data_IF_588605642192
#
_entry.id   IF_588605642192
#
_cell.length_a   1.000
_cell.length_b   1.000
_cell.length_c   1.000
_cell.angle_alpha   90.00
_cell.angle_beta   90.00
_cell.angle_gamma   90.00
#
_symmetry.space_group_name_H-M   'P 1'
#
loop_
_entity.id
_entity.type
_entity.pdbx_description
1 polymer ?
#
# COMPACT_ATOMS: atom_id res chain seq x y z
N UNK A 1 -43.33 17.27 -39.49
CA UNK A 1 -41.90 18.12 -39.25
C UNK A 1 -41.85 19.45 -39.31
N UNK A 2 -41.90 20.55 -38.23
CA UNK A 2 -42.04 21.62 -37.67
C UNK A 2 -41.05 21.44 -36.29
N UNK A 3 -40.68 20.46 -35.88
CA UNK A 3 -40.41 20.42 -34.56
C UNK A 3 -38.19 20.15 -34.89
N UNK A 4 -38.42 19.63 -35.74
CA UNK A 4 -36.67 19.18 -36.28
C UNK A 4 -36.37 21.24 -37.10
N UNK A 5 -36.93 21.61 -37.88
CA UNK A 5 -36.54 22.95 -37.62
C UNK A 5 -36.61 23.64 -37.16
N UNK A 6 -37.27 23.87 -35.80
CA UNK A 6 -36.86 24.77 -34.77
C UNK A 6 -35.42 24.14 -33.57
N UNK A 7 -35.52 23.01 -34.04
CA UNK A 7 -34.14 22.39 -33.21
C UNK A 7 -32.89 22.56 -34.34
N UNK A 8 -32.74 22.56 -35.09
CA UNK A 8 -31.71 23.15 -35.91
C UNK A 8 -31.46 24.28 -35.99
N UNK A 9 -32.67 25.31 -36.06
CA UNK A 9 -32.20 26.80 -35.53
C UNK A 9 -31.66 27.14 -34.81
N UNK A 10 -32.37 26.70 -33.34
CA UNK A 10 -31.67 26.81 -32.25
C UNK A 10 -30.57 26.32 -32.04
N UNK A 11 -29.89 25.15 -32.32
CA UNK A 11 -28.53 24.38 -32.48
C UNK A 11 -27.56 25.37 -33.39
N UNK A 12 -28.07 25.97 -34.37
CA UNK A 12 -27.10 26.91 -35.54
C UNK A 12 -26.95 27.87 -34.60
N UNK A 13 -27.99 28.68 -34.11
CA UNK A 13 -27.99 30.06 -33.13
C UNK A 13 -26.79 29.99 -32.22
N UNK A 14 -27.00 28.62 -31.13
CA UNK A 14 -25.97 28.11 -29.97
C UNK A 14 -24.80 27.74 -30.37
N UNK A 15 -24.57 27.33 -31.96
CA UNK A 15 -23.27 27.27 -32.59
C UNK A 15 -22.66 28.47 -32.92
N UNK A 16 -23.33 29.06 -33.70
CA UNK A 16 -22.71 31.09 -33.86
C UNK A 16 -22.83 31.17 -32.38
N UNK A 17 -23.13 31.54 -31.33
CA UNK A 17 -23.31 32.52 -30.21
C UNK A 17 -21.82 31.76 -29.66
N UNK A 18 -21.15 30.42 -29.64
CA UNK A 18 -20.14 29.48 -29.20
C UNK A 18 -18.56 30.53 -29.78
N UNK A 19 -19.30 30.14 -31.07
CA UNK A 19 -17.92 30.13 -32.35
C UNK A 19 -17.53 32.24 -31.89
N UNK A 20 -18.33 33.05 -31.80
CA UNK A 20 -18.62 34.46 -31.92
C UNK A 20 -17.79 34.33 -30.85
N UNK A 21 -18.23 33.86 -29.34
CA UNK A 21 -17.09 33.56 -27.90
C UNK A 21 -16.08 33.03 -28.22
N UNK A 22 -15.49 31.79 -28.59
CA UNK A 22 -13.98 31.47 -28.81
C UNK A 22 -13.54 32.12 -29.84
N UNK A 23 -13.95 32.90 -30.61
CA UNK A 23 -13.11 34.01 -31.66
C UNK A 23 -13.09 34.57 -30.53
N UNK A 24 -13.68 35.36 -29.64
CA UNK A 24 -13.52 37.20 -29.42
C UNK A 24 -12.51 36.61 -28.31
N UNK A 25 -12.30 35.49 -27.58
CA UNK A 25 -11.00 35.26 -26.62
C UNK A 25 -10.24 35.10 -27.45
N UNK A 26 -10.03 33.90 -28.51
CA UNK A 26 -9.04 33.74 -29.90
C UNK A 26 -8.10 35.59 -29.99
N UNK A 27 -9.21 36.27 -30.45
CA UNK A 27 -8.95 37.35 -30.71
C UNK A 27 -7.94 37.75 -29.87
N UNK A 28 -8.73 37.75 -28.24
CA UNK A 28 -7.52 38.54 -26.98
C UNK A 28 -6.21 38.21 -27.08
N UNK A 29 -5.90 36.51 -27.24
CA UNK A 29 -5.08 36.19 -27.16
C UNK A 29 -3.89 35.78 -28.03
N UNK A 30 -4.83 36.26 -29.52
CA UNK A 30 -3.68 36.92 -30.52
C UNK A 30 -3.28 38.63 -30.34
N UNK A 31 -4.25 39.19 -29.95
CA UNK A 31 -3.79 40.50 -30.06
C UNK A 31 -2.69 40.62 -28.63
N UNK A 32 -2.42 39.98 -27.35
CA UNK A 32 -1.50 40.42 -26.79
C UNK A 32 -0.38 38.80 -26.02
N UNK A 33 0.21 37.88 -26.95
CA UNK A 33 0.24 36.85 -26.74
C UNK A 33 1.28 36.50 -25.88
N UNK A 34 2.23 37.01 -25.60
CA UNK A 34 3.39 37.28 -24.39
C UNK A 34 2.70 37.40 -22.79
N UNK A 35 1.69 38.54 -23.12
CA UNK A 35 1.03 38.81 -21.63
C UNK A 35 0.29 37.49 -21.28
N UNK A 36 -0.37 36.91 -22.11
CA UNK A 36 -1.46 35.54 -22.19
C UNK A 36 -0.94 34.51 -21.64
N UNK A 37 0.58 34.11 -22.29
CA UNK A 37 1.32 33.41 -22.04
C UNK A 37 2.18 33.47 -20.71
N UNK A 38 2.54 34.62 -20.03
CA UNK A 38 2.50 34.84 -19.08
C UNK A 38 2.10 34.95 -17.68
N UNK A 39 0.69 35.00 -17.90
CA UNK A 39 -0.43 35.40 -17.01
C UNK A 39 -0.60 33.87 -16.83
N UNK A 40 -0.63 33.15 -17.76
CA UNK A 40 -0.75 30.90 -17.65
C UNK A 40 0.41 30.32 -17.11
N UNK A 41 1.25 30.86 -17.34
CA UNK A 41 2.52 30.62 -16.44
C UNK A 41 2.64 30.82 -14.96
N UNK A 42 2.41 32.03 -14.81
CA UNK A 42 2.21 32.70 -12.96
C UNK A 42 1.84 31.85 -12.52
N UNK A 43 0.22 31.66 -13.26
CA UNK A 43 -1.14 30.86 -13.02
C UNK A 43 -0.52 29.64 -12.55
N UNK A 44 -0.47 28.29 -13.54
CA UNK A 44 0.60 27.39 -13.21
C UNK A 44 1.39 27.04 -11.96
N UNK A 45 2.24 28.34 -11.79
CA UNK A 45 3.17 28.22 -11.47
C UNK A 45 3.20 28.21 -9.70
N UNK A 46 1.93 29.39 -9.21
CA UNK A 46 1.00 29.54 -8.05
C UNK A 46 0.99 28.24 -7.63
N UNK A 47 0.05 27.37 -8.45
CA UNK A 47 -0.46 26.40 -7.85
C UNK A 47 0.06 25.40 -7.68
N UNK A 48 1.87 25.02 -7.83
CA UNK A 48 2.36 23.61 -7.84
C UNK A 48 2.79 23.89 -6.44
N UNK A 49 3.02 24.29 -5.87
CA UNK A 49 3.83 24.45 -4.60
C UNK A 49 2.92 23.74 -3.84
N UNK A 50 0.92 24.07 -3.62
CA UNK A 50 0.40 22.83 -3.25
C UNK A 50 0.23 21.43 -3.29
N UNK A 51 1.47 21.10 -4.23
CA UNK A 51 1.84 19.69 -4.47
C UNK A 51 3.07 19.24 -3.11
N UNK A 52 3.38 19.79 -2.39
CA UNK A 52 4.22 19.32 -1.16
C UNK A 52 3.23 19.90 0.16
N UNK A 53 1.93 19.89 0.02
CA UNK A 53 1.02 19.76 0.89
C UNK A 53 0.24 18.88 0.93
N UNK A 54 0.48 17.82 0.07
CA UNK A 54 -0.74 16.28 -0.31
C UNK A 54 -0.07 15.15 0.18
N UNK A 55 -1.07 14.87 1.14
CA UNK A 55 -0.48 13.39 1.94
C UNK A 55 -1.15 12.42 1.33
N UNK A 56 -0.55 11.58 1.11
CA UNK A 56 -0.62 9.83 0.95
C UNK A 56 -1.59 9.29 1.85
N UNK A 57 -2.94 8.28 1.46
CA UNK A 57 -3.74 7.61 1.90
C UNK A 57 -3.28 6.02 1.27
N UNK A 58 -2.64 5.09 1.95
CA UNK A 58 -2.24 3.59 1.55
C UNK A 58 -3.36 2.51 2.28
N UNK A 59 -4.11 3.05 3.06
CA UNK A 59 -4.83 2.61 4.01
C UNK A 59 -5.94 1.57 2.97
N UNK A 60 -5.76 0.59 2.53
CA UNK A 60 -7.30 -0.42 1.97
C UNK A 60 -8.34 -0.10 2.15
N UNK A 61 -8.58 -0.31 3.31
CA UNK A 61 -9.76 -0.36 4.13
C UNK A 61 -10.67 0.83 3.31
N UNK A 62 -9.70 2.33 3.80
CA UNK A 62 -10.58 3.79 3.70
C UNK A 62 -10.52 3.97 1.96
N UNK A 63 -9.66 3.57 0.98
CA UNK A 63 -9.41 3.40 0.02
C UNK A 63 -11.18 2.65 -0.81
N UNK A 64 -11.15 1.29 -0.55
CA UNK A 64 -11.93 0.73 -1.11
C UNK A 64 -13.20 0.18 -0.65
N UNK A 65 -13.48 1.05 0.66
CA UNK A 65 -14.93 0.91 1.19
C UNK A 65 -15.96 2.27 1.15
N UNK A 66 -16.80 2.61 0.99
CA UNK A 66 -17.56 3.77 0.90
C UNK A 66 -17.64 4.38 2.08
N UNK A 67 -17.21 5.72 2.17
CA UNK A 67 -16.90 6.48 2.84
C UNK A 67 -18.73 7.24 3.43
N UNK A 68 -20.02 7.22 2.83
CA UNK A 68 -20.52 7.69 3.38
C UNK A 68 -21.45 6.16 3.21
N UNK A 69 -22.74 6.08 4.32
CA UNK A 69 -23.69 5.27 4.11
C UNK A 69 -23.20 3.85 4.25
N UNK A 70 -22.83 3.57 4.89
CA UNK A 70 -22.26 2.59 4.54
C UNK A 70 -22.31 1.84 6.68
N UNK A 71 -23.12 0.99 6.38
CA UNK A 71 -23.10 0.15 7.79
C UNK A 71 -21.82 -0.46 8.35
N UNK A 72 -21.52 -0.78 7.89
CA UNK A 72 -20.18 -1.58 8.29
C UNK A 72 -18.71 -0.43 9.07
N UNK A 73 -19.20 0.69 8.50
CA UNK A 73 -18.54 1.81 9.09
C UNK A 73 -19.02 2.20 10.32
N UNK A 74 -20.02 2.46 10.38
CA UNK A 74 -21.06 3.37 11.73
C UNK A 74 -21.34 1.64 13.19
N UNK A 75 -21.24 0.77 12.30
CA UNK A 75 -21.07 -0.97 13.18
C UNK A 75 -19.78 -0.51 14.21
N UNK A 76 -18.20 -0.16 13.26
CA UNK A 76 -17.01 -0.14 13.66
C UNK A 76 -17.02 0.86 14.67
N UNK A 77 -17.66 1.97 14.21
CA UNK A 77 -17.14 3.26 15.40
C UNK A 77 -17.79 3.21 16.56
N UNK A 78 -19.37 2.51 16.22
CA UNK A 78 -20.37 2.10 17.55
C UNK A 78 -19.38 1.32 18.85
N UNK A 79 -18.74 -0.07 17.62
CA UNK A 79 -18.05 -0.90 18.32
C UNK A 79 -16.74 -0.31 19.12
N UNK A 80 -15.76 0.62 18.69
CA UNK A 80 -15.19 1.66 19.03
C UNK A 80 -14.78 2.12 20.31
N UNK A 81 -16.57 2.64 20.17
CA UNK A 81 -17.12 3.36 21.57
C UNK A 81 -17.29 2.89 22.37
N UNK A 82 -18.08 1.63 22.72
CA UNK A 82 -18.31 0.84 23.44
C UNK A 82 -17.37 0.06 23.80
N UNK A 83 -16.23 -0.48 23.48
CA UNK A 83 -15.25 -1.21 23.49
C UNK A 83 -13.71 -0.40 23.92
N UNK A 84 -13.69 0.96 23.83
CA UNK A 84 -12.39 1.79 24.07
C UNK A 84 -11.71 1.84 23.03
N UNK A 85 -11.84 0.90 22.34
CA UNK A 85 -11.09 0.47 21.18
C UNK A 85 -10.46 1.59 20.10
N UNK A 86 -10.73 2.67 20.27
CA UNK A 86 -10.59 3.96 19.17
C UNK A 86 -9.20 3.62 18.99
N UNK A 87 -8.91 3.35 17.76
CA UNK A 87 -7.53 3.46 16.91
C UNK A 87 -6.30 2.04 17.59
N UNK A 88 -7.30 1.04 18.10
CA UNK A 88 -6.41 -0.27 18.64
C UNK A 88 -6.20 -1.00 17.19
N UNK A 89 -4.98 -0.61 16.63
CA UNK A 89 -4.45 -2.11 15.96
C UNK A 89 -3.92 -2.89 15.94
N UNK A 90 -4.60 -4.11 15.71
CA UNK A 90 -4.57 -5.00 16.53
C UNK A 90 -3.01 -5.72 15.78
N UNK A 91 -2.20 -5.71 16.05
CA UNK A 91 -0.89 -5.61 15.15
C UNK A 91 -0.38 -7.10 14.94
N UNK A 92 -0.38 -8.01 14.34
CA UNK A 92 0.19 -9.46 14.36
C UNK A 92 0.93 -9.46 13.61
N UNK A 93 2.19 -9.73 13.90
CA UNK A 93 3.40 -9.94 12.85
C UNK A 93 3.49 -12.08 12.64
N UNK A 94 3.41 -12.40 11.83
CA UNK A 94 3.04 -13.98 11.07
C UNK A 94 4.17 -14.00 10.42
N UNK A 95 4.56 -15.77 10.91
CA UNK A 95 5.95 -15.87 9.91
C UNK A 95 5.33 -17.76 9.76
N UNK A 96 5.29 -17.97 8.84
CA UNK A 96 4.37 -19.10 8.32
C UNK A 96 5.77 -20.04 7.47
N UNK A 97 6.13 -21.54 8.49
CA UNK A 97 7.27 -22.87 7.82
C UNK A 97 6.18 -23.50 6.81
N UNK A 98 6.48 -23.50 5.73
CA UNK A 98 5.41 -24.74 5.24
C UNK A 98 6.29 -25.66 3.75
N UNK A 99 5.65 -26.35 3.52
CA UNK A 99 6.33 -27.75 2.51
C UNK A 99 5.45 -27.78 1.13
N UNK A 100 6.01 -27.93 0.13
CA UNK A 100 5.50 -28.15 -0.88
C UNK A 100 4.81 -29.63 -1.43
N UNK A 101 5.18 -30.83 -0.24
CA UNK A 101 5.49 -32.09 -0.70
C UNK A 101 5.04 -32.40 0.68
N UNK A 102 3.56 -32.95 0.15
CA UNK A 102 2.71 -33.49 1.47
C UNK A 102 3.16 -34.99 1.87
N UNK A 103 4.21 -35.56 1.32
CA UNK A 103 4.42 -36.60 2.25
C UNK A 103 5.65 -36.15 3.64
N UNK A 104 5.77 -34.96 3.57
CA UNK A 104 6.97 -34.38 4.89
C UNK A 104 6.39 -33.43 6.13
N UNK A 105 6.62 -34.35 7.15
CA UNK A 105 5.86 -33.80 7.97
C UNK A 105 6.60 -32.55 8.66
N UNK A 106 5.78 -31.37 9.30
CA UNK A 106 6.62 -30.08 9.89
C UNK A 106 6.98 -30.58 11.63
N UNK A 107 5.67 -30.96 11.99
CA UNK A 107 6.22 -31.66 13.39
C UNK A 107 7.62 -32.35 13.86
N UNK A 108 8.08 -32.76 12.47
CA UNK A 108 9.22 -33.32 12.97
C UNK A 108 10.37 -32.83 14.20
N UNK A 109 10.95 -33.62 15.06
CA UNK A 109 11.51 -32.65 15.91
C UNK A 109 12.57 -32.32 14.99
N UNK A 110 13.75 -32.18 14.30
CA UNK A 110 14.78 -31.50 13.48
C UNK A 110 14.02 -29.90 12.73
N UNK A 111 13.52 -30.37 12.24
CA UNK A 111 12.02 -29.23 11.67
C UNK A 111 11.73 -27.83 12.94
N UNK A 112 10.96 -28.85 13.90
CA UNK A 112 10.35 -28.09 15.01
C UNK A 112 11.55 -27.17 15.97
N UNK A 113 13.13 -27.65 15.68
CA UNK A 113 14.19 -27.00 16.63
C UNK A 113 14.84 -26.11 15.70
N UNK A 114 14.99 -26.14 14.05
CA UNK A 114 15.22 -25.46 13.18
C UNK A 114 14.52 -24.31 13.43
N UNK A 115 13.08 -24.40 13.92
CA UNK A 115 12.02 -23.26 13.47
C UNK A 115 12.25 -22.28 15.07
N UNK A 116 12.92 -23.19 16.10
CA UNK A 116 13.32 -22.54 17.47
C UNK A 116 13.99 -21.99 17.44
N UNK A 117 14.82 -21.92 16.95
CA UNK A 117 16.67 -21.32 16.45
C UNK A 117 16.09 -19.85 16.29
N UNK A 118 15.05 -20.18 14.25
CA UNK A 118 14.67 -18.85 13.83
C UNK A 118 13.83 -17.87 15.27
N UNK A 119 12.70 -18.48 15.86
CA UNK A 119 12.04 -18.00 16.95
C UNK A 119 13.01 -17.41 17.86
N UNK A 120 13.96 -18.54 18.44
CA UNK A 120 14.54 -17.55 19.34
C UNK A 120 15.84 -16.11 18.79
N UNK A 121 15.91 -16.31 17.47
CA UNK A 121 16.32 -15.02 16.94
C UNK A 121 15.35 -14.01 16.74
N UNK A 122 14.41 -13.92 16.51
CA UNK A 122 13.39 -13.43 16.65
C UNK A 122 12.82 -12.52 17.91
N UNK A 123 13.11 -12.90 19.43
CA UNK A 123 12.79 -12.69 20.35
C UNK A 123 13.89 -11.88 21.06
N UNK A 124 14.87 -12.72 20.63
CA UNK A 124 16.29 -11.80 20.84
C UNK A 124 16.83 -10.33 20.19
N UNK A 125 15.78 -10.24 19.05
CA UNK A 125 16.80 -9.05 18.22
C UNK A 125 16.46 -7.85 19.20
N UNK A 126 17.30 -6.69 18.82
CA UNK A 126 16.89 -5.95 19.21
C UNK A 126 17.04 -4.18 18.53
N UNK A 127 16.14 -3.84 18.87
CA UNK A 127 15.42 -2.65 17.42
C UNK A 127 15.69 -1.61 18.91
N UNK A 128 15.99 -0.63 17.46
CA UNK A 128 16.17 1.03 18.26
C UNK A 128 15.85 2.07 17.65
N UNK A 129 15.29 3.00 18.30
CA UNK A 129 14.60 4.09 18.01
C UNK A 129 15.13 5.40 18.99
N UNK A 130 15.68 6.10 17.66
CA UNK A 130 16.25 7.24 18.36
C UNK A 130 14.87 8.23 18.52
N UNK A 131 14.68 8.70 19.49
CA UNK A 131 13.36 9.95 19.95
C UNK A 131 14.72 11.25 20.64
N UNK A 132 14.90 12.18 19.26
CA UNK A 132 15.79 13.04 19.57
C UNK A 132 17.51 12.85 20.01
N UNK A 133 17.69 13.06 20.60
CA UNK A 133 19.54 13.06 21.66
C UNK A 133 18.86 11.43 22.27
N UNK A 134 18.19 10.88 22.70
CA UNK A 134 18.10 9.60 23.43
C UNK A 134 18.22 8.42 22.13
N UNK A 135 18.52 7.29 21.88
CA UNK A 135 18.26 6.03 21.82
C UNK A 135 17.94 5.03 22.46
N UNK A 136 16.77 4.45 22.46
CA UNK A 136 16.07 3.63 23.06
C UNK A 136 16.06 2.17 22.38
N UNK A 137 16.84 1.46 22.87
CA UNK A 137 16.67 -0.11 22.38
C UNK A 137 15.39 -0.63 23.30
N UNK A 138 15.00 -1.63 22.64
CA UNK A 138 14.15 -2.72 22.96
C UNK A 138 13.89 -3.88 22.27
N UNK A 139 12.98 -4.93 23.05
CA UNK A 139 12.93 -6.00 22.33
C UNK A 139 11.65 -6.78 22.18
N UNK A 140 11.54 -7.55 21.71
CA UNK A 140 10.03 -8.72 21.56
C UNK A 140 9.12 -8.06 23.10
N UNK A 141 9.78 -8.61 23.89
CA UNK A 141 9.47 -8.70 25.63
C UNK A 141 9.01 -7.36 26.05
N UNK A 142 9.75 -6.45 25.98
CA UNK A 142 8.80 -4.94 25.83
C UNK A 142 7.81 -4.55 25.29
N UNK A 143 7.60 -4.87 23.98
CA UNK A 143 6.25 -4.15 23.42
C UNK A 143 5.50 -5.62 23.55
N UNK A 144 5.68 -6.71 23.11
CA UNK A 144 4.16 -7.78 23.77
C UNK A 144 2.74 -8.05 23.95
N UNK A 145 1.90 -7.94 23.88
CA UNK A 145 0.70 -7.90 24.37
C UNK A 145 1.16 -9.42 25.41
N UNK A 146 0.83 -8.39 26.70
CA UNK A 146 1.11 -9.44 27.88
C UNK A 146 -0.19 -10.59 27.93
N UNK A 147 0.30 -11.88 28.70
CA UNK A 147 -0.82 -12.61 29.07
C UNK A 147 -2.12 -11.80 29.98
N UNK A 148 -3.29 -12.06 29.90
CA UNK A 148 -4.25 -11.56 31.24
C UNK A 148 -4.68 -12.75 31.96
N UNK A 149 -3.86 -13.55 31.85
CA UNK A 149 -4.20 -14.97 32.48
C UNK A 149 -3.32 -14.72 34.53
N UNK A 150 -4.26 -14.74 35.50
CA UNK A 150 -3.49 -14.75 36.80
C UNK A 150 -2.34 -15.77 36.97
N UNK A 151 -1.50 -15.00 37.25
CA UNK A 151 0.37 -15.91 37.42
C UNK A 151 0.90 -15.60 36.12
N UNK A 152 0.28 -15.42 34.73
CA UNK A 152 1.22 -15.90 33.77
C UNK A 152 1.70 -13.72 32.81
N UNK A 153 1.45 -12.82 33.94
CA UNK A 153 1.10 -11.59 33.67
C UNK A 153 2.42 -11.14 33.01
N UNK A 154 3.84 -11.80 33.16
CA UNK A 154 4.79 -11.25 32.26
C UNK A 154 4.95 -12.41 31.34
N UNK A 155 4.20 -12.90 30.53
CA UNK A 155 4.34 -13.89 29.74
C UNK A 155 3.89 -13.22 28.30
N UNK A 156 4.36 -13.18 27.28
CA UNK A 156 4.28 -12.48 25.82
C UNK A 156 3.38 -13.24 25.49
N UNK A 157 2.22 -12.40 24.81
CA UNK A 157 1.30 -13.25 23.96
C UNK A 157 1.58 -13.43 21.91
N UNK A 158 2.38 -15.40 22.24
CA UNK A 158 2.60 -15.66 21.53
C UNK A 158 1.73 -16.84 21.07
N UNK A 159 1.71 -17.65 20.07
CA UNK A 159 1.36 -18.31 19.31
C UNK A 159 1.80 -19.46 18.51
N UNK A 160 2.57 -20.54 18.80
CA UNK A 160 3.18 -21.64 17.79
C UNK A 160 3.68 -22.32 18.27
N UNK A 161 3.85 -23.07 17.71
CA UNK A 161 4.38 -24.88 17.69
C UNK A 161 5.50 -24.74 18.55
N UNK A 162 6.75 -23.80 18.78
CA UNK A 162 7.90 -23.54 19.11
C UNK A 162 7.81 -23.46 20.57
N UNK A 163 6.84 -22.89 21.02
CA UNK A 163 6.75 -23.16 22.56
C UNK A 163 6.43 -24.52 23.26
N UNK A 164 5.86 -25.39 22.38
CA UNK A 164 5.63 -26.86 23.34
C UNK A 164 6.80 -27.59 22.94
N UNK A 165 6.69 -28.59 24.02
CA UNK A 165 7.66 -29.52 24.26
C UNK A 165 7.35 -30.55 23.11
N UNK A 166 7.92 -31.48 23.02
CA UNK A 166 8.14 -32.73 22.24
C UNK A 166 6.94 -33.96 22.43
N UNK A 167 6.93 -33.55 23.87
CA UNK A 167 5.91 -34.72 23.88
C UNK A 167 4.21 -34.07 23.95
N UNK A 168 4.13 -32.81 24.17
CA UNK A 168 2.65 -32.28 23.60
C UNK A 168 2.49 -31.84 22.87
N UNK A 169 3.70 -31.73 21.39
CA UNK A 169 3.58 -31.64 20.21
C UNK A 169 2.42 -33.23 19.74
N UNK A 170 3.10 -34.23 20.12
CA UNK A 170 2.47 -35.14 20.04
C UNK A 170 1.25 -35.48 20.35
N UNK A 171 1.19 -34.82 21.26
CA UNK A 171 -0.55 -34.79 21.93
C UNK A 171 -1.36 -33.72 21.71
N UNK A 172 -0.97 -32.87 20.43
CA UNK A 172 -2.25 -31.72 19.90
C UNK A 172 -3.32 -32.40 19.48
N UNK A 173 -4.58 -31.90 20.46
CA UNK A 173 -5.76 -32.18 19.95
C UNK A 173 -6.25 -31.74 18.73
N UNK A 174 -7.37 -32.54 17.61
CA UNK A 174 -7.39 -32.06 16.33
C UNK A 174 -8.57 -30.45 16.26
N UNK A 175 -8.92 -30.45 17.44
CA UNK A 175 -9.77 -29.50 17.45
C UNK A 175 -9.41 -27.70 18.31
N UNK A 176 -9.31 -27.92 19.67
CA UNK A 176 -8.26 -26.64 20.30
C UNK A 176 -7.59 -27.25 21.48
N UNK A 177 -6.10 -26.85 21.38
CA UNK A 177 -5.23 -26.83 22.48
C UNK A 177 -5.59 -25.76 23.39
N UNK A 178 -5.37 -26.31 24.94
CA UNK A 178 -5.73 -25.97 25.76
C UNK A 178 -3.85 -25.14 26.07
N UNK A 179 -3.96 -23.94 26.31
CA UNK A 179 -2.62 -22.95 27.00
C UNK A 179 -2.60 -22.80 28.38
N UNK A 180 -1.60 -22.93 29.25
CA UNK A 180 -2.31 -22.55 30.38
C UNK A 180 -2.25 -20.91 30.57
N UNK A 181 -1.30 -20.56 29.64
CA UNK A 181 -1.09 -18.80 29.49
C UNK A 181 -2.64 -18.16 28.49
N UNK A 182 -2.78 -19.07 27.66
CA UNK A 182 -4.25 -17.94 26.48
C UNK A 182 -5.07 -18.59 27.03
N UNK A 183 -5.59 -19.46 27.33
CA UNK A 183 -7.08 -20.53 27.26
C UNK A 183 -6.88 -21.14 26.13
N UNK A 184 -8.02 -21.64 26.20
CA UNK A 184 -8.57 -22.17 24.37
C UNK A 184 -7.85 -21.92 23.18
N UNK A 185 -6.74 -22.44 22.62
CA UNK A 185 -6.56 -21.92 20.99
C UNK A 185 -6.94 -23.13 20.37
N UNK A 186 -7.86 -22.24 19.00
CA UNK A 186 -8.09 -23.40 18.25
C UNK A 186 -6.95 -23.96 17.25
N UNK A 187 -6.48 -24.75 17.08
CA UNK A 187 -5.19 -25.75 16.62
C UNK A 187 -5.05 -25.18 15.07
N UNK A 188 -6.54 -24.63 14.22
CA UNK A 188 -6.38 -24.28 13.05
C UNK A 188 -5.81 -22.53 12.67
N UNK A 189 -5.56 -22.41 14.40
CA UNK A 189 -4.64 -20.74 13.99
C UNK A 189 -3.03 -20.77 14.14
N UNK A 190 -2.72 -22.17 14.14
CA UNK A 190 -1.13 -21.96 14.30
C UNK A 190 -0.74 -23.76 13.18
N UNK A 191 -1.18 -24.51 13.10
CA UNK A 191 -1.02 -25.53 12.09
C UNK A 191 -2.37 -25.67 11.24
N UNK A 192 -1.46 -26.06 9.71
CA UNK A 192 -1.98 -25.85 8.72
C UNK A 192 -2.17 -27.29 7.84
N UNK A 193 -2.87 -27.60 6.87
CA UNK A 193 -2.40 -28.80 5.94
C UNK A 193 -2.84 -30.26 7.52
N UNK A 194 -3.10 -30.37 8.29
CA UNK A 194 -3.72 -31.19 9.00
C UNK A 194 -3.78 -32.79 9.00
N UNK A 195 -3.16 -33.60 9.42
CA UNK A 195 -3.84 -34.84 8.96
C UNK A 195 -3.57 -35.49 10.59
N UNK A 196 -4.90 -35.71 10.40
CA UNK A 196 -5.69 -36.45 12.45
C UNK A 196 -5.78 -38.01 11.96
N UNK A 197 -5.01 -38.19 13.03
CA UNK A 197 -5.21 -39.57 13.73
C UNK A 197 -6.29 -40.02 14.33
N UNK A 198 -6.52 -41.33 14.18
CA UNK A 198 -7.89 -42.04 14.96
C UNK A 198 -8.57 -41.77 16.43
N UNK A 199 -7.07 -41.04 16.93
CA UNK A 199 -7.19 -40.58 18.77
C UNK A 199 -7.51 -39.10 18.81
N UNK A 200 -8.14 -38.39 17.29
CA UNK A 200 -8.36 -37.35 17.41
C UNK A 200 -7.29 -36.42 17.56
N UNK A 201 -6.06 -36.96 17.51
CA UNK A 201 -4.36 -35.90 17.86
C UNK A 201 -4.44 -35.88 16.31
N UNK A 202 -3.46 -34.64 16.11
CA UNK A 202 -2.30 -34.38 14.90
C UNK A 202 -1.34 -35.20 14.62
N UNK A 203 -1.67 -35.52 13.38
CA UNK A 203 -0.43 -36.44 13.30
C UNK A 203 0.54 -36.01 12.52
N UNK A 204 0.35 -34.94 11.42
CA UNK A 204 0.62 -34.51 10.55
C UNK A 204 0.82 -33.09 10.29
N UNK A 205 1.62 -32.53 9.97
CA UNK A 205 1.16 -30.67 9.28
C UNK A 205 2.06 -30.36 8.33
N UNK A 206 1.48 -29.89 7.17
CA UNK A 206 2.01 -29.00 6.23
C UNK A 206 2.78 -27.78 6.10
N UNK A 207 1.89 -27.20 7.29
CA UNK A 207 1.82 -25.88 7.53
C UNK A 207 2.45 -25.47 8.83
N UNK A 208 3.21 -24.74 9.72
CA UNK A 208 3.49 -24.14 11.16
C UNK A 208 3.51 -22.61 11.19
N UNK A 209 2.63 -22.28 11.20
CA UNK A 209 2.13 -20.61 11.82
C UNK A 209 2.43 -20.20 13.03
N UNK A 210 3.86 -18.92 13.15
CA UNK A 210 3.94 -18.54 14.22
C UNK A 210 3.47 -17.38 14.60
N UNK A 211 2.87 -16.57 15.08
CA UNK A 211 2.42 -15.34 15.31
C UNK A 211 2.78 -14.26 16.71
N UNK A 212 3.06 -13.52 16.47
CA UNK A 212 3.67 -12.47 17.41
C UNK A 212 2.81 -11.05 17.62
N UNK A 213 2.08 -11.00 18.95
CA UNK A 213 1.20 -10.30 19.52
C UNK A 213 1.93 -8.75 19.68
N UNK A 214 1.73 -7.74 19.33
CA UNK A 214 2.11 -6.55 20.10
C UNK A 214 0.98 -6.12 20.74
N UNK A 215 1.75 -5.04 21.81
CA UNK A 215 0.58 -4.57 22.73
C UNK A 215 0.27 -3.46 22.42
N UNK A 216 -1.02 -2.78 22.17
CA UNK A 216 -1.99 -2.00 21.90
C UNK A 216 -1.54 -0.75 22.58
N UNK A 217 -0.80 -0.57 23.65
CA UNK A 217 -0.43 0.57 24.98
C UNK A 217 0.87 0.37 24.31
N UNK A 218 1.80 -0.04 23.34
CA UNK A 218 2.91 0.76 22.63
C UNK A 218 2.73 1.92 21.80
N UNK A 219 3.70 2.43 21.64
CA UNK A 219 4.13 4.09 20.44
C UNK A 219 4.15 3.29 19.39
N UNK A 220 3.36 4.23 17.99
CA UNK A 220 3.18 3.18 16.51
C UNK A 220 4.35 3.36 16.28
N UNK A 221 5.16 4.47 16.55
CA UNK A 221 6.63 4.42 16.06
C UNK A 221 7.36 3.30 16.41
N UNK A 222 7.74 2.48 17.37
CA UNK A 222 8.17 1.28 18.29
C UNK A 222 7.49 0.06 17.52
N UNK A 223 6.43 -0.28 17.34
CA UNK A 223 5.53 -1.28 16.97
C UNK A 223 5.92 -1.55 15.13
N UNK A 224 6.03 -0.30 14.41
CA UNK A 224 6.70 -0.46 13.10
C UNK A 224 7.75 -0.34 12.74
N UNK A 225 9.14 0.00 13.40
CA UNK A 225 10.24 -0.15 13.70
C UNK A 225 10.38 -1.33 13.91
N UNK A 226 9.63 -2.02 15.17
CA UNK A 226 10.06 -3.89 15.17
C UNK A 226 9.53 -4.07 14.06
N UNK A 227 8.62 -4.11 13.59
CA UNK A 227 7.62 -4.60 12.82
C UNK A 227 9.14 -4.51 11.17
N UNK A 228 9.37 -4.00 11.57
CA UNK A 228 10.68 -3.69 10.04
C UNK A 228 11.78 -4.53 10.02
N UNK A 229 12.33 -4.31 11.82
CA UNK A 229 13.21 -4.96 11.76
C UNK A 229 13.18 -6.44 11.94
N UNK A 230 11.94 -7.46 12.41
CA UNK A 230 11.28 -8.60 11.93
C UNK A 230 11.32 -8.80 10.61
N UNK A 231 10.84 -7.39 9.69
CA UNK A 231 10.90 -8.31 8.59
C UNK A 231 12.39 -8.61 7.53
N UNK A 232 13.03 -7.70 8.26
CA UNK A 232 14.41 -7.60 7.67
C UNK A 232 14.74 -8.93 8.18
N UNK A 233 14.73 -9.31 9.70
CA UNK A 233 15.82 -10.78 9.96
C UNK A 233 15.14 -11.83 9.45
N UNK A 234 14.26 -11.65 9.29
CA UNK A 234 13.18 -13.10 8.69
C UNK A 234 14.17 -13.14 7.06
N UNK A 235 14.09 -12.44 6.50
CA UNK A 235 14.74 -12.11 5.12
C UNK A 235 16.03 -12.23 4.92
N UNK A 236 16.99 -11.88 6.16
CA UNK A 236 18.17 -12.62 5.99
C UNK A 236 18.41 -13.95 5.87
N UNK A 237 17.43 -14.53 7.14
CA UNK A 237 17.45 -15.54 7.49
C UNK A 237 16.54 -16.92 6.34
N UNK A 238 15.80 -16.28 5.73
CA UNK A 238 15.49 -16.95 4.69
C UNK A 238 16.20 -16.79 3.45
N UNK A 239 17.12 -15.99 3.02
CA UNK A 239 18.26 -15.70 2.20
C UNK A 239 19.44 -16.66 2.12
N UNK A 240 19.97 -16.53 3.56
CA UNK A 240 21.02 -17.10 4.29
C UNK A 240 20.51 -18.72 4.44
N UNK A 241 19.75 -19.21 5.23
CA UNK A 241 19.18 -20.39 5.69
C UNK A 241 18.08 -20.63 4.75
N UNK A 242 17.39 -20.59 3.72
CA UNK A 242 16.77 -20.91 3.17
C UNK A 242 17.01 -22.20 2.40
N UNK A 243 18.15 -22.30 1.41
CA UNK A 243 18.62 -23.58 0.98
C UNK A 243 18.90 -24.55 1.93
N UNK A 244 19.22 -24.43 2.99
CA UNK A 244 19.58 -25.73 4.08
C UNK A 244 18.65 -25.83 4.99
N UNK A 245 16.99 -25.15 4.67
CA UNK A 245 15.99 -25.71 5.53
C UNK A 245 15.29 -26.79 5.08
N UNK A 246 14.57 -27.60 5.65
CA UNK A 246 14.19 -28.66 4.97
C UNK A 246 13.01 -27.91 4.99
N UNK A 247 12.49 -26.70 5.00
CA UNK A 247 10.67 -25.71 5.06
C UNK A 247 11.13 -24.71 4.21
N UNK A 248 9.87 -24.81 3.53
CA UNK A 248 9.69 -23.33 2.76
C UNK A 248 9.05 -22.18 4.33
N UNK A 249 9.54 -20.66 3.88
CA UNK A 249 9.49 -19.85 4.70
C UNK A 249 8.42 -18.40 4.03
N UNK A 250 7.36 -18.26 4.54
CA UNK A 250 6.60 -17.07 4.37
C UNK A 250 6.42 -16.21 5.58
N UNK A 251 6.16 -14.96 5.51
CA UNK A 251 6.06 -13.80 6.24
C UNK A 251 4.90 -12.92 6.12
N UNK A 252 4.22 -12.15 7.16
CA UNK A 252 3.64 -11.36 6.95
C UNK A 252 3.47 -10.29 8.21
N UNK A 253 3.40 -9.16 7.72
CA UNK A 253 3.44 -7.89 9.04
C UNK A 253 2.02 -7.10 8.65
N UNK A 254 0.92 -6.58 9.26
CA UNK A 254 0.25 -5.80 9.06
C UNK A 254 0.37 -4.54 7.92
N UNK A 255 1.84 -3.71 8.09
CA UNK A 255 2.31 -3.16 7.36
C UNK A 255 2.53 -3.04 6.11
N UNK A 256 2.74 -4.44 5.90
CA UNK A 256 3.33 -5.29 4.47
C UNK A 256 2.36 -4.76 3.83
N UNK A 257 0.87 -5.18 3.55
CA UNK A 257 -0.01 -4.64 2.42
C UNK A 257 -0.10 -3.58 1.68
N UNK A 258 0.47 -2.48 2.57
CA UNK A 258 0.05 -1.02 2.39
C UNK A 258 1.53 -0.63 1.89
N UNK A 259 2.84 -1.36 2.04
CA UNK A 259 3.64 -1.07 1.86
C UNK A 259 4.07 -1.22 0.66
N UNK A 260 3.70 -2.78 -0.03
CA UNK A 260 3.91 -3.37 -1.48
C UNK A 260 3.05 -2.67 -2.24
N UNK A 261 1.77 -2.59 -1.98
CA UNK A 261 1.09 -1.43 -2.54
C UNK A 261 1.60 -0.01 -3.03
N UNK A 262 1.88 0.31 -2.07
CA UNK A 262 2.65 2.04 -1.82
C UNK A 262 4.42 1.82 -3.22
N UNK A 263 4.81 0.47 -2.70
CA UNK A 263 6.13 0.35 -3.67
C UNK A 263 5.72 0.07 -5.19
N UNK A 264 4.55 -0.77 -5.18
CA UNK A 264 4.02 -1.51 -6.76
C UNK A 264 3.82 -0.11 -7.52
N UNK A 265 3.16 1.27 -6.59
CA UNK A 265 3.00 2.47 -7.27
C UNK A 265 3.86 3.31 -7.82
N UNK A 266 4.93 3.33 -6.54
CA UNK A 266 5.94 4.40 -6.57
C UNK A 266 7.29 3.64 -7.91
N UNK A 267 7.38 2.39 -8.31
CA UNK A 267 7.75 1.98 -9.04
C UNK A 267 7.01 2.57 -10.32
N UNK A 268 6.22 2.62 -10.55
CA UNK A 268 5.29 3.14 -11.76
C UNK A 268 5.58 4.57 -12.09
N UNK A 269 5.91 5.08 -11.38
CA UNK A 269 6.38 6.74 -11.32
C UNK A 269 6.87 6.75 -12.53
N UNK A 270 8.19 6.17 -12.24
CA UNK A 270 9.39 5.88 -12.89
C UNK A 270 8.50 5.22 -14.65
N UNK A 271 7.52 4.50 -15.20
CA UNK A 271 7.24 4.30 -16.58
C UNK A 271 6.90 5.74 -16.77
N UNK A 272 5.83 6.11 -15.99
CA UNK A 272 5.05 7.39 -15.74
C UNK A 272 6.10 8.43 -16.69
N UNK A 273 7.53 8.40 -16.33
CA UNK A 273 8.30 9.82 -16.94
C UNK A 273 8.84 9.25 -18.38
N UNK A 274 9.19 8.04 -18.39
CA UNK A 274 9.39 7.71 -19.76
C UNK A 274 8.19 7.72 -20.89
N UNK A 275 7.25 7.75 -20.12
CA UNK A 275 6.21 7.32 -21.29
C UNK A 275 6.04 8.86 -21.70
N UNK A 276 5.94 10.31 -21.02
CA UNK A 276 6.30 11.36 -21.09
C UNK A 276 6.92 11.83 -21.62
N UNK A 277 8.43 10.93 -21.82
CA UNK A 277 9.60 11.31 -22.84
C UNK A 277 9.28 10.79 -23.80
N UNK A 278 8.82 9.49 -24.33
CA UNK A 278 8.28 8.98 -25.43
C UNK A 278 7.25 9.39 -26.31
N UNK A 279 6.18 9.89 -25.44
CA UNK A 279 5.24 10.86 -26.22
C UNK A 279 5.91 12.04 -27.01
N UNK A 280 6.11 12.82 -25.91
CA UNK A 280 7.15 14.06 -26.67
C UNK A 280 8.09 13.74 -27.93
N UNK A 281 8.91 12.59 -27.75
CA UNK A 281 9.71 12.41 -28.99
C UNK A 281 9.19 12.12 -30.12
N UNK A 282 7.47 11.17 -29.90
CA UNK A 282 6.65 10.78 -31.25
C UNK A 282 6.12 11.71 -31.61
N UNK A 283 5.54 12.67 -30.84
CA UNK A 283 4.95 14.16 -31.31
C UNK A 283 6.14 15.07 -32.07
N UNK A 284 7.14 15.18 -31.30
CA UNK A 284 8.35 15.79 -31.89
C UNK A 284 8.81 15.05 -33.05
N UNK A 285 8.59 14.15 -33.32
CA UNK A 285 9.19 13.32 -35.08
C UNK A 285 7.79 13.93 -36.34
N UNK A 286 6.89 13.42 -35.27
CA UNK A 286 5.67 13.79 -36.61
C UNK A 286 5.22 15.00 -37.22
N UNK A 287 5.72 15.68 -36.26
CA UNK A 287 5.40 17.49 -36.62
C UNK A 287 7.07 17.83 -36.89
N UNK A 288 7.99 17.52 -37.22
CA UNK A 288 9.17 17.85 -37.79
C UNK A 288 9.47 17.35 -38.73
N UNK A 289 8.77 18.54 -39.92
CA UNK A 289 9.07 18.63 -41.54
C UNK A 289 10.57 18.26 -41.37
N UNK A 290 10.96 17.24 -42.29
CA UNK A 290 12.36 16.72 -42.05
C UNK A 290 13.04 17.86 -43.99
N UNK A 291 12.08 18.06 -44.54
CA UNK A 291 12.26 18.39 -45.82
C UNK A 291 12.33 20.06 -45.81
N UNK A 292 11.49 20.37 -45.22
CA UNK A 292 11.33 21.90 -44.97
C UNK A 292 11.00 22.65 -43.54
N UNK A 293 12.53 23.22 -43.18
CA UNK A 293 12.55 24.14 -42.12
C UNK A 293 11.86 24.60 -41.43
N UNK A 294 11.11 25.56 -42.83
CA UNK A 294 10.31 26.82 -41.80
C UNK A 294 8.75 26.45 -41.53
N UNK A 295 8.53 24.88 -42.26
CA UNK A 295 7.24 24.27 -42.33
C UNK A 295 7.07 23.84 -40.56
N UNK A 296 8.56 23.48 -39.95
CA UNK A 296 8.50 22.77 -38.68
C UNK A 296 8.35 23.09 -37.78
N UNK A 297 7.19 22.28 -37.15
CA UNK A 297 6.18 22.28 -36.32
C UNK A 297 6.83 21.82 -34.75
N UNK A 298 8.28 21.48 -34.76
CA UNK A 298 8.61 20.88 -33.30
C UNK A 298 8.56 21.74 -32.03
N UNK A 299 8.92 22.96 -32.23
CA UNK A 299 8.98 23.64 -31.12
C UNK A 299 7.33 23.99 -30.85
N UNK A 300 6.33 23.68 -31.22
CA UNK A 300 4.88 23.62 -31.38
C UNK A 300 4.69 22.61 -30.08
N UNK A 301 5.38 21.59 -30.78
CA UNK A 301 5.43 19.87 -29.70
C UNK A 301 5.65 19.84 -28.43
N UNK A 302 6.91 20.74 -28.23
CA UNK A 302 7.35 21.28 -27.16
C UNK A 302 6.94 22.16 -26.06
N UNK A 303 6.01 22.92 -26.31
CA UNK A 303 5.01 23.70 -25.95
C UNK A 303 4.14 23.08 -25.66
N UNK A 304 3.08 22.64 -26.49
CA UNK A 304 2.21 21.48 -25.94
C UNK A 304 2.39 20.68 -25.04
N UNK A 305 3.20 19.66 -24.81
CA UNK A 305 3.88 18.90 -23.97
C UNK A 305 3.90 19.05 -22.76
N UNK A 306 4.98 20.70 -22.49
CA UNK A 306 5.44 21.51 -21.48
C UNK A 306 3.66 21.75 -20.80
N UNK A 307 2.93 22.32 -21.73
CA UNK A 307 1.57 22.63 -21.29
C UNK A 307 0.75 21.80 -20.10
N UNK A 308 0.18 20.33 -21.37
CA UNK A 308 -0.04 19.30 -20.93
C UNK A 308 0.37 19.03 -19.29
N UNK A 309 1.94 19.21 -19.33
CA UNK A 309 2.50 18.73 -17.94
C UNK A 309 2.44 19.74 -16.84
N UNK A 310 2.50 20.80 -17.43
CA UNK A 310 1.99 22.23 -16.01
C UNK A 310 0.66 22.30 -15.68
N UNK A 311 -0.34 21.56 -16.79
CA UNK A 311 -1.86 21.56 -16.07
C UNK A 311 -2.13 20.46 -15.21
N UNK A 312 -1.59 19.37 -14.97
CA UNK A 312 -1.55 18.28 -14.64
C UNK A 312 -0.82 18.72 -13.00
N UNK A 313 0.34 19.32 -13.18
CA UNK A 313 0.97 19.44 -12.13
C UNK A 313 0.43 20.46 -11.20
N UNK A 314 -0.23 21.65 -11.82
CA UNK A 314 -1.17 22.53 -11.11
C UNK A 314 -2.46 22.22 -10.79
N UNK A 315 -3.26 20.62 -11.50
CA UNK A 315 -4.27 19.92 -11.00
C UNK A 315 -4.12 19.38 -9.64
N UNK A 316 -2.66 18.79 -9.34
CA UNK A 316 -2.80 17.74 -8.28
C UNK A 316 -1.96 19.24 -7.44
N UNK A 317 -1.62 20.51 -7.50
CA UNK A 317 -1.08 21.53 -6.46
C UNK A 317 -2.57 22.16 -5.96
N UNK A 318 -3.37 22.34 -6.39
CA UNK A 318 -4.99 22.99 -6.43
C UNK A 318 -5.58 21.76 -5.72
N UNK A 319 -5.27 20.17 -5.68
CA UNK A 319 -5.79 19.35 -4.98
C UNK A 319 -5.07 19.15 -3.87
N UNK A 320 -3.82 19.50 -3.57
CA UNK A 320 -2.95 19.62 -2.16
C UNK A 320 -3.78 20.70 -1.46
N UNK A 321 -3.64 21.86 -1.95
CA UNK A 321 -4.53 23.00 -1.14
C UNK A 321 -5.36 22.66 -0.83
N UNK A 322 -6.36 22.29 -1.48
CA UNK A 322 -7.78 21.82 -0.99
C UNK A 322 -7.64 20.65 -0.03
N UNK A 323 -6.34 19.95 0.74
CA UNK A 323 -5.95 19.28 1.44
C UNK A 323 -6.84 17.94 0.84
N UNK A 324 -6.66 17.36 -0.18
CA UNK A 324 -7.53 16.22 -0.52
C UNK A 324 -6.34 15.00 -0.61
N UNK A 325 -6.68 14.16 0.21
CA UNK A 325 -5.70 12.72 0.24
C UNK A 325 -5.61 12.28 -0.99
N UNK A 326 -3.98 11.86 -1.51
CA UNK A 326 -3.61 11.30 -2.42
C UNK A 326 -3.70 9.87 -2.43
N UNK A 327 -4.62 9.12 -3.12
CA UNK A 327 -4.54 7.86 -3.61
C UNK A 327 -3.35 6.91 -4.45
N UNK A 328 -2.51 6.16 -4.23
CA UNK A 328 -1.44 5.67 -5.27
C UNK A 328 -1.92 5.20 -6.32
N UNK A 329 -3.27 4.84 -6.59
CA UNK A 329 -3.94 4.62 -7.96
C UNK A 329 -4.52 5.64 -9.09
N UNK A 330 -4.25 6.76 -8.22
CA UNK A 330 -4.32 8.25 -9.20
C UNK A 330 -2.93 8.20 -10.17
N UNK A 331 -1.80 7.78 -9.76
CA UNK A 331 -0.91 7.69 -10.51
C UNK A 331 -1.33 7.55 -12.10
N UNK A 332 -2.30 6.56 -12.20
CA UNK A 332 -1.98 6.05 -13.65
C UNK A 332 -2.95 6.63 -14.58
N UNK A 333 -3.80 7.40 -14.08
CA UNK A 333 -4.99 8.63 -14.41
C UNK A 333 -3.91 9.89 -15.04
N UNK A 334 -2.34 10.30 -14.77
CA UNK A 334 -1.97 10.92 -15.24
C UNK A 334 -1.41 10.05 -16.63
N UNK A 335 -1.44 9.19 -16.83
CA UNK A 335 -1.12 8.44 -17.89
C UNK A 335 -2.18 9.26 -18.99
N UNK A 336 -3.43 8.89 -18.68
CA UNK A 336 -4.64 8.89 -19.27
C UNK A 336 -4.64 10.17 -20.11
N UNK A 337 -4.60 11.50 -19.04
CA UNK A 337 -4.48 12.74 -19.42
C UNK A 337 -3.43 13.15 -20.26
N UNK A 338 -2.24 12.45 -20.21
CA UNK A 338 -1.37 12.83 -20.94
C UNK A 338 -2.14 12.57 -22.59
N UNK A 339 -2.27 11.21 -22.56
CA UNK A 339 -3.10 10.86 -23.98
C UNK A 339 -4.05 11.64 -24.79
N UNK A 340 -5.11 11.81 -23.94
CA UNK A 340 -6.05 12.87 -24.47
C UNK A 340 -5.56 14.13 -24.45
N UNK A 341 -4.48 14.58 -23.38
CA UNK A 341 -4.10 16.32 -23.78
C UNK A 341 -3.10 15.68 -25.02
N UNK A 342 -2.72 15.20 -25.58
CA UNK A 342 -1.81 15.11 -26.96
C UNK A 342 -2.76 14.85 -27.93
N UNK A 343 -4.11 14.20 -27.79
CA UNK A 343 -5.00 14.06 -28.73
C UNK A 343 -5.50 15.80 -29.42
N UNK A 344 -6.14 16.46 -28.28
CA UNK A 344 -6.51 17.38 -28.14
C UNK A 344 -5.63 18.45 -29.02
N UNK A 345 -4.36 18.38 -28.78
CA UNK A 345 -3.20 19.42 -29.40
C UNK A 345 -2.96 19.18 -30.56
N UNK A 346 -3.03 18.34 -31.23
CA UNK A 346 -2.54 17.71 -32.81
C UNK A 346 -3.70 17.50 -33.44
#
# INVERSE_FOLDING_TARGET
>A
MPCLDRFSVAAATIESRLADGFGYVGMCVGSYPFRSILLALVMCASLVPGITMIKSESAAQKLYAPARWNRARDERELYSAIFGNQDIEKRTSSLLAYTSNDAQNLLDAEVINSLRSIHEGIIKMESVIATGDKKISFTFKDICKRSGSIGYESNCSFIGVVDLSQEEIKRIPASFYNNPRFGYIPVATFLGGRVESENSFVKSAAGLLLQYSIAETTDKSMMARWEEDFLKHVQTVAKEQGPSLPFKLAYEIEKSEEEELSKSTSSDIKLLIVSFVAVMAFTFIVMHSFMDKVASKAFLSFAACGAIGMAIGSSFGLMGYSQVKFNPVVAFVTFLLLGLGVDDSF
#
